data_IF_516375161514
#
_entry.id   IF_516375161514
#
_cell.length_a   1.000
_cell.length_b   1.000
_cell.length_c   1.000
_cell.angle_alpha   90.00
_cell.angle_beta   90.00
_cell.angle_gamma   90.00
#
_symmetry.space_group_name_H-M   'P 1'
#
loop_
_entity.id
_entity.type
_entity.pdbx_description
1 polymer ?
#
# COMPACT_ATOMS: atom_id res chain seq x y z
N UNK A 1 -3.15 16.09 -14.68
CA UNK A 1 -3.00 14.44 -15.36
C UNK A 1 -2.88 14.07 -13.96
N UNK A 2 -4.17 12.87 -13.76
CA UNK A 2 -4.98 12.21 -12.68
C UNK A 2 -3.10 11.27 -12.14
N UNK A 3 -3.51 11.38 -10.97
CA UNK A 3 -2.13 10.37 -10.01
C UNK A 3 -3.03 9.41 -9.44
N UNK A 4 -3.02 8.21 -10.11
CA UNK A 4 -3.59 7.29 -9.05
C UNK A 4 -2.63 7.03 -7.41
N UNK A 5 -3.18 6.88 -7.04
CA UNK A 5 -2.85 6.35 -5.13
C UNK A 5 -3.21 5.33 -4.99
N UNK A 6 -1.84 4.66 -3.95
CA UNK A 6 -2.77 3.28 -3.66
C UNK A 6 -2.82 3.29 -1.96
N UNK A 7 -3.69 2.70 -1.71
CA UNK A 7 -4.51 2.85 -0.24
C UNK A 7 -4.46 1.13 -0.05
N UNK A 8 -3.70 0.92 1.31
CA UNK A 8 -4.05 -0.60 1.53
C UNK A 8 -4.98 -0.28 2.77
N UNK A 9 -5.76 -1.14 3.00
CA UNK A 9 -6.48 -1.48 4.28
C UNK A 9 -5.84 -2.19 5.72
N UNK A 10 -5.40 -1.97 6.66
CA UNK A 10 -4.72 -2.52 7.49
C UNK A 10 -5.75 -3.48 8.02
N UNK A 11 -6.93 -3.72 7.85
CA UNK A 11 -7.93 -4.51 8.69
C UNK A 11 -7.74 -5.61 7.53
N UNK A 12 -7.85 -5.94 6.67
CA UNK A 12 -7.83 -7.15 5.71
C UNK A 12 -7.15 -7.08 4.66
N UNK A 13 -6.18 -6.54 4.08
CA UNK A 13 -4.67 -6.14 3.41
C UNK A 13 -5.30 -5.66 1.89
N UNK A 14 -6.21 -5.72 1.83
CA UNK A 14 -7.19 -5.37 0.47
C UNK A 14 -6.25 -3.97 -0.23
N UNK A 15 -5.74 -3.75 -1.00
CA UNK A 15 -5.57 -2.49 -2.07
C UNK A 15 -6.66 -1.79 -2.97
N UNK A 16 -6.31 -0.60 -3.12
CA UNK A 16 -7.47 0.54 -3.09
C UNK A 16 -6.81 1.33 -4.37
N UNK A 17 -7.09 1.32 -5.17
CA UNK A 17 -6.19 2.28 -6.59
C UNK A 17 -7.12 3.35 -6.93
N UNK A 18 -7.34 4.38 -6.02
CA UNK A 18 -7.73 5.37 -6.08
C UNK A 18 -7.29 6.98 -5.99
N UNK A 19 -7.82 7.99 -6.54
CA UNK A 19 -6.86 9.34 -6.62
C UNK A 19 -7.10 10.01 -5.30
N UNK A 20 -7.92 9.84 -4.84
CA UNK A 20 -8.02 9.93 -3.09
C UNK A 20 -8.02 9.14 -2.13
N UNK A 21 -8.20 9.32 -1.38
CA UNK A 21 -8.04 8.08 -0.09
C UNK A 21 -9.80 8.20 0.46
N UNK A 22 -10.23 6.94 0.39
CA UNK A 22 -11.34 6.39 0.31
C UNK A 22 -11.48 6.08 2.06
N UNK A 23 -12.69 7.05 2.33
CA UNK A 23 -13.34 7.30 3.96
C UNK A 23 -13.42 5.42 4.52
N UNK A 24 -13.41 4.56 3.91
CA UNK A 24 -13.35 3.15 4.47
C UNK A 24 -12.97 2.27 3.16
N UNK A 25 -12.98 1.32 3.78
CA UNK A 25 -11.86 -0.15 3.05
C UNK A 25 -13.72 -0.33 2.33
N UNK A 26 -13.82 -0.97 0.92
CA UNK A 26 -14.52 -1.38 -0.09
C UNK A 26 -15.50 -2.88 0.41
N UNK A 27 -14.20 -3.60 0.95
CA UNK A 27 -13.95 -4.91 1.60
C UNK A 27 -14.87 -5.55 2.74
N UNK A 28 -13.99 -4.60 3.93
CA UNK A 28 -14.50 -4.79 5.16
C UNK A 28 -15.36 -3.72 5.72
N UNK A 29 -15.18 -2.78 5.20
CA UNK A 29 -15.91 -1.64 5.84
C UNK A 29 -15.58 -1.04 6.82
N UNK A 30 -13.96 -1.26 7.44
CA UNK A 30 -12.99 -0.30 8.45
C UNK A 30 -12.57 1.12 7.45
N UNK A 31 -12.32 1.77 8.77
CA UNK A 31 -11.90 3.65 8.04
C UNK A 31 -10.29 3.41 7.82
N UNK A 32 -9.42 2.02 8.75
CA UNK A 32 -8.02 2.45 8.44
C UNK A 32 -7.07 2.17 7.26
N UNK A 33 -7.47 2.79 6.07
CA UNK A 33 -6.40 2.72 4.82
C UNK A 33 -5.05 3.61 4.94
N UNK A 34 -4.18 2.87 4.34
CA UNK A 34 -3.07 3.98 4.68
C UNK A 34 -2.10 3.86 3.18
N UNK A 35 -1.50 5.00 2.77
CA UNK A 35 -1.36 5.02 1.61
C UNK A 35 -0.18 4.74 1.42
N UNK A 36 0.17 4.02 0.56
CA UNK A 36 1.40 3.25 0.12
C UNK A 36 2.20 4.42 -1.16
N UNK A 37 2.88 4.93 -0.03
CA UNK A 37 4.17 5.87 -1.15
C UNK A 37 4.70 4.87 -1.66
N UNK A 38 4.89 4.90 -3.27
CA UNK A 38 5.15 3.42 -3.89
C UNK A 38 7.09 3.82 -3.90
N UNK A 39 7.72 4.48 -2.58
CA UNK A 39 9.08 4.76 -2.52
C UNK A 39 9.58 3.37 -1.40
N UNK A 40 8.62 2.67 -0.42
CA UNK A 40 8.45 1.92 0.53
C UNK A 40 8.42 0.77 -0.11
N UNK A 41 9.45 -0.70 0.46
CA UNK A 41 9.20 -1.85 0.16
C UNK A 41 9.64 -2.48 -0.88
N UNK A 42 9.98 -1.72 -2.07
CA UNK A 42 10.18 -2.50 -3.73
C UNK A 42 11.79 -2.87 -2.98
N UNK A 43 12.39 -1.78 -2.62
CA UNK A 43 13.67 -2.07 -2.12
C UNK A 43 14.30 -2.88 -1.55
N UNK A 44 13.57 -3.53 -0.78
CA UNK A 44 13.82 -4.76 -0.01
C UNK A 44 13.82 -6.17 -0.37
N UNK A 45 12.81 -5.98 -1.25
CA UNK A 45 12.65 -7.07 -2.34
C UNK A 45 14.22 -7.32 -3.30
N UNK A 46 14.63 -6.50 -3.89
CA UNK A 46 15.96 -6.03 -4.67
C UNK A 46 16.63 -5.82 -3.79
N UNK A 47 17.26 -5.89 -2.53
CA UNK A 47 18.24 -5.86 -1.65
C UNK A 47 18.88 -7.12 -1.28
N UNK A 48 20.56 -7.27 -1.72
CA UNK A 48 21.67 -8.78 -1.71
C UNK A 48 21.46 -9.02 -0.53
N UNK A 49 20.94 -9.88 0.09
CA UNK A 49 21.06 -10.67 0.79
C UNK A 49 22.10 -10.78 1.80
N UNK A 50 22.13 -9.81 3.03
CA UNK A 50 23.23 -9.54 3.64
C UNK A 50 24.49 -11.22 4.33
N UNK A 51 23.54 -12.40 3.77
CA UNK A 51 23.94 -13.69 4.23
C UNK A 51 24.63 -14.32 2.56
N UNK A 52 26.18 -13.35 2.68
CA UNK A 52 27.17 -14.27 2.03
C UNK A 52 28.68 -14.21 2.67
N UNK A 53 28.63 -15.24 3.60
CA UNK A 53 29.94 -15.46 4.49
C UNK A 53 30.52 -16.41 3.64
#
# INVERSE_FOLDING_TARGET
MLRVRIFLCEGCGTAHADPEEPPRCCACGRASLTELDGRDGAAAYFSPSRDAT
#
